data_IF_652670034240
#
_entry.id   IF_652670034240
#
_cell.length_a   1.000
_cell.length_b   1.000
_cell.length_c   1.000
_cell.angle_alpha   90.00
_cell.angle_beta   90.00
_cell.angle_gamma   90.00
#
_symmetry.space_group_name_H-M   'P 1'
#
loop_
_entity.id
_entity.type
_entity.pdbx_description
1 polymer ?
#
# COMPACT_ATOMS: atom_id res chain seq x y z
N UNK A 1 -41.59 52.17 62.19
CA UNK A 1 -40.67 50.86 61.80
C UNK A 1 -40.78 50.95 60.51
N UNK A 2 -39.26 50.15 60.34
CA UNK A 2 -38.40 50.29 59.19
C UNK A 2 -38.23 49.68 58.54
N UNK A 3 -38.59 49.08 57.37
CA UNK A 3 -37.99 47.62 56.39
C UNK A 3 -37.02 47.95 55.58
N UNK A 4 -35.88 47.74 56.38
CA UNK A 4 -34.38 47.95 55.41
C UNK A 4 -34.66 46.39 54.50
N UNK A 5 -35.51 46.78 53.16
CA UNK A 5 -34.85 45.82 52.47
C UNK A 5 -33.56 45.37 51.58
N UNK A 6 -32.56 44.40 51.71
CA UNK A 6 -30.96 43.94 51.32
C UNK A 6 -31.36 43.43 50.28
N UNK A 7 -31.28 44.33 49.18
CA UNK A 7 -30.51 43.41 47.63
C UNK A 7 -29.76 42.68 47.90
N UNK A 8 -29.35 41.48 47.99
CA UNK A 8 -28.24 40.53 47.88
C UNK A 8 -28.06 40.70 46.14
N UNK A 9 -26.93 41.67 45.77
CA UNK A 9 -26.58 41.69 44.33
C UNK A 9 -25.64 40.12 44.42
N UNK A 10 -26.33 38.95 44.04
CA UNK A 10 -25.51 38.10 43.55
C UNK A 10 -24.81 38.49 42.30
N UNK A 11 -23.46 38.80 41.91
CA UNK A 11 -22.87 38.62 41.07
C UNK A 11 -22.45 37.37 40.37
N UNK A 12 -23.34 36.94 39.17
CA UNK A 12 -23.18 36.33 38.20
C UNK A 12 -21.66 36.52 37.37
N UNK A 13 -21.04 36.16 38.14
CA UNK A 13 -19.64 35.72 37.44
C UNK A 13 -20.08 34.17 36.69
N UNK A 14 -20.64 34.45 35.37
CA UNK A 14 -20.62 33.69 34.24
C UNK A 14 -19.36 33.46 33.96
N UNK A 15 -18.86 32.63 34.43
CA UNK A 15 -17.30 32.06 33.52
C UNK A 15 -17.30 32.36 31.96
N UNK A 16 -16.55 33.11 31.28
CA UNK A 16 -16.94 33.27 29.79
C UNK A 16 -15.55 31.67 29.81
N UNK A 17 -16.30 30.81 29.28
CA UNK A 17 -16.00 29.94 28.82
C UNK A 17 -15.02 30.15 27.76
N UNK A 18 -13.96 30.47 27.10
CA UNK A 18 -13.68 30.84 25.77
C UNK A 18 -14.29 30.07 25.00
N UNK A 19 -14.92 30.37 24.16
CA UNK A 19 -15.85 29.62 23.20
C UNK A 19 -14.82 28.92 22.35
N UNK A 20 -14.76 28.09 22.45
CA UNK A 20 -13.32 27.31 21.73
C UNK A 20 -13.64 27.36 20.12
N UNK A 21 -12.91 28.45 19.61
CA UNK A 21 -12.62 28.41 18.37
C UNK A 21 -12.79 27.35 17.66
N UNK A 22 -14.17 27.16 16.60
CA UNK A 22 -14.38 25.68 15.81
C UNK A 22 -13.17 26.00 14.68
N UNK A 23 -12.36 25.07 14.98
CA UNK A 23 -11.13 25.30 14.09
C UNK A 23 -11.36 24.99 12.52
N UNK A 24 -11.44 26.46 11.74
CA UNK A 24 -12.06 25.99 10.50
C UNK A 24 -10.54 25.88 9.21
N UNK A 25 -10.84 24.39 9.02
CA UNK A 25 -10.20 23.73 8.57
C UNK A 25 -10.28 24.29 6.81
N UNK A 26 -11.09 24.60 6.70
CA UNK A 26 -10.69 25.81 4.76
C UNK A 26 -9.47 26.75 4.91
N UNK A 27 -9.26 27.37 6.38
CA UNK A 27 -8.46 28.52 6.70
C UNK A 27 -7.05 27.90 6.72
N UNK A 28 -7.37 26.75 7.38
CA UNK A 28 -6.02 26.08 7.37
C UNK A 28 -5.12 25.60 5.91
N UNK A 29 -6.26 25.05 5.02
CA UNK A 29 -5.94 24.73 3.48
C UNK A 29 -5.93 25.47 2.82
N UNK A 30 -6.20 26.99 2.95
CA UNK A 30 -6.23 28.34 2.32
C UNK A 30 -4.64 29.17 2.93
N UNK A 31 -4.04 28.31 3.93
CA UNK A 31 -2.84 28.78 4.07
C UNK A 31 -1.56 28.17 4.11
N UNK A 32 -1.95 26.61 3.46
CA UNK A 32 -1.25 25.59 3.33
C UNK A 32 -2.04 24.55 1.95
N UNK A 33 -1.64 25.16 0.65
CA UNK A 33 -2.72 24.83 -0.20
C UNK A 33 -2.07 23.63 -0.95
N UNK A 34 -0.60 22.92 -0.20
CA UNK A 34 -0.27 21.59 -0.66
C UNK A 34 -0.71 20.53 0.25
N UNK A 35 -1.89 21.22 1.19
CA UNK A 35 -2.70 20.14 2.07
C UNK A 35 -4.43 19.83 1.30
N UNK A 36 -4.49 20.57 0.80
CA UNK A 36 -5.89 20.73 -0.17
C UNK A 36 -6.75 19.60 -0.46
N UNK A 37 -5.68 19.21 -1.00
CA UNK A 37 -6.40 17.35 -1.31
C UNK A 37 -6.09 16.57 -0.01
N UNK A 38 -6.56 17.19 1.15
CA UNK A 38 -6.79 16.03 2.39
C UNK A 38 -7.79 16.40 3.00
N UNK A 39 -9.01 15.60 2.07
CA UNK A 39 -10.38 16.00 2.17
C UNK A 39 -11.44 14.91 3.20
N UNK A 40 -10.86 13.45 3.14
CA UNK A 40 -11.49 12.72 3.82
C UNK A 40 -11.18 12.54 5.50
N UNK A 41 -12.16 13.19 6.62
CA UNK A 41 -11.76 13.02 8.00
C UNK A 41 -11.81 12.13 8.28
N UNK A 42 -11.45 11.54 9.80
CA UNK A 42 -11.07 10.45 10.60
C UNK A 42 -12.02 11.07 11.73
N UNK A 43 -12.70 10.48 12.50
CA UNK A 43 -13.27 10.26 13.83
C UNK A 43 -12.56 10.28 15.11
N UNK A 44 -11.73 11.07 16.00
CA UNK A 44 -11.06 10.81 17.01
C UNK A 44 -11.82 9.72 17.70
N UNK A 45 -11.19 9.08 18.36
CA UNK A 45 -12.23 7.84 19.57
C UNK A 45 -12.10 8.61 21.16
N UNK A 46 -10.89 8.71 21.08
CA UNK A 46 -10.53 9.33 22.22
C UNK A 46 -9.43 10.41 22.45
N UNK A 47 -9.11 11.51 22.61
CA UNK A 47 -8.33 12.50 22.68
C UNK A 47 -8.04 12.98 24.31
N UNK A 48 -6.73 13.25 24.42
CA UNK A 48 -6.71 13.84 26.36
C UNK A 48 -6.90 14.99 26.27
N UNK A 49 -7.22 15.61 27.18
CA UNK A 49 -7.96 17.29 27.52
C UNK A 49 -6.86 18.23 26.50
N UNK A 50 -5.67 18.20 26.67
CA UNK A 50 -4.43 19.11 26.70
C UNK A 50 -4.43 18.22 25.36
N UNK A 51 -4.77 17.48 24.47
CA UNK A 51 -4.24 17.33 23.36
C UNK A 51 -5.91 17.01 22.16
N UNK A 52 -5.68 18.04 21.09
CA UNK A 52 -6.24 18.12 20.04
C UNK A 52 -6.17 17.79 18.85
N UNK A 53 -6.47 17.04 18.32
CA UNK A 53 -5.82 16.20 16.82
C UNK A 53 -6.92 15.94 16.00
N UNK A 54 -7.00 16.25 14.65
CA UNK A 54 -8.10 16.36 13.27
C UNK A 54 -7.20 15.74 12.84
N UNK A 55 -7.77 14.15 11.86
CA UNK A 55 -7.05 12.95 11.21
C UNK A 55 -7.65 13.20 9.90
N UNK A 56 -7.02 13.46 8.89
CA UNK A 56 -7.49 13.79 7.20
C UNK A 56 -6.54 12.02 6.52
N UNK A 57 -7.02 12.14 5.43
CA UNK A 57 -6.36 11.86 4.28
C UNK A 57 -6.60 12.09 3.28
N UNK A 58 -5.72 12.35 2.08
CA UNK A 58 -5.98 12.44 0.57
C UNK A 58 -6.40 11.28 -0.05
N UNK A 59 -7.80 11.05 -0.62
CA UNK A 59 -8.38 10.06 -1.51
C UNK A 59 -7.93 9.79 -2.31
N UNK A 60 -6.96 10.29 -3.18
CA UNK A 60 -6.28 10.56 -4.47
C UNK A 60 -5.16 9.68 -4.19
N UNK A 61 -4.33 10.12 -2.90
CA UNK A 61 -2.78 9.53 -2.76
C UNK A 61 -2.89 8.76 -2.35
N UNK A 62 -3.88 8.30 -1.01
CA UNK A 62 -3.70 7.44 0.34
C UNK A 62 -2.89 7.98 1.44
N UNK A 63 -2.20 9.07 1.17
CA UNK A 63 -1.77 9.56 1.99
C UNK A 63 -2.34 9.99 3.70
N UNK A 64 -1.44 10.50 4.72
CA UNK A 64 -2.71 11.01 5.75
C UNK A 64 -1.99 11.98 6.35
N UNK A 65 -2.61 13.15 6.79
CA UNK A 65 -1.98 13.97 7.96
C UNK A 65 -2.85 14.33 9.20
N UNK A 66 -2.28 14.30 10.03
CA UNK A 66 -2.05 14.33 11.23
C UNK A 66 -2.22 16.11 11.33
N UNK A 67 -3.34 17.01 12.14
CA UNK A 67 -2.93 18.06 12.62
C UNK A 67 -3.05 17.92 14.61
N UNK A 68 -2.17 18.52 14.92
CA UNK A 68 -1.92 18.35 16.19
C UNK A 68 -2.20 19.55 17.25
N UNK A 69 -2.86 19.89 17.98
CA UNK A 69 -2.39 21.15 18.87
C UNK A 69 -2.56 20.68 20.23
N UNK A 70 -1.76 21.15 20.95
CA UNK A 70 -1.27 20.83 22.23
C UNK A 70 -1.22 21.94 22.91
N UNK A 71 -2.13 21.97 24.38
CA UNK A 71 -2.49 23.08 25.37
C UNK A 71 -1.64 23.85 26.28
N UNK A 72 -1.03 22.35 27.02
CA UNK A 72 0.02 22.60 28.39
C UNK A 72 0.68 23.35 27.56
N UNK A 73 1.06 24.54 28.31
CA UNK A 73 2.47 25.17 28.72
C UNK A 73 3.87 24.46 28.97
N UNK A 74 4.71 24.41 27.81
CA UNK A 74 5.64 23.19 28.02
C UNK A 74 6.93 24.16 28.44
N UNK A 75 7.87 24.07 29.16
CA UNK A 75 9.24 24.59 29.48
C UNK A 75 9.98 23.53 28.67
N UNK A 76 10.65 23.46 27.29
CA UNK A 76 11.66 23.30 26.66
C UNK A 76 12.23 21.44 26.22
N UNK A 77 11.05 20.70 26.37
CA UNK A 77 10.94 19.74 25.65
C UNK A 77 10.67 19.49 24.43
N UNK A 78 11.05 18.90 23.05
CA UNK A 78 10.34 18.57 22.02
C UNK A 78 9.75 17.47 21.72
N UNK A 79 8.39 17.43 22.04
CA UNK A 79 7.21 16.68 22.24
C UNK A 79 6.80 15.83 21.00
N UNK A 80 6.84 16.81 19.59
CA UNK A 80 6.79 16.67 18.81
C UNK A 80 8.00 16.03 17.68
N UNK A 81 8.97 15.81 18.49
CA UNK A 81 10.32 15.29 17.26
C UNK A 81 9.39 14.22 16.07
N UNK A 82 10.32 14.17 14.91
CA UNK A 82 9.66 13.12 14.17
C UNK A 82 10.33 11.93 14.30
N UNK A 83 11.10 11.45 15.29
CA UNK A 83 11.35 10.24 15.74
C UNK A 83 10.62 9.67 16.84
N UNK A 84 9.71 10.64 17.66
CA UNK A 84 8.83 10.39 18.73
C UNK A 84 7.38 9.98 17.64
N UNK A 85 7.00 10.37 16.54
CA UNK A 85 6.02 9.90 16.27
C UNK A 85 5.99 9.25 15.32
N UNK A 86 5.06 8.17 15.10
CA UNK A 86 4.51 7.02 14.00
C UNK A 86 3.12 6.77 14.16
N UNK A 87 2.57 6.85 12.81
CA UNK A 87 1.24 6.68 12.14
C UNK A 87 1.42 4.89 12.21
N UNK A 88 0.16 4.01 12.49
CA UNK A 88 -0.07 2.83 12.00
C UNK A 88 -1.46 2.98 11.47
N UNK A 89 -1.53 2.48 10.16
CA UNK A 89 -2.85 2.01 9.38
C UNK A 89 -3.38 0.14 10.68
N UNK A 90 -4.80 0.02 10.47
CA UNK A 90 -5.37 -1.24 10.97
C UNK A 90 -4.79 -2.34 10.47
N UNK A 91 -3.90 -2.63 9.21
CA UNK A 91 -3.39 -3.44 9.01
C UNK A 91 -2.13 -4.11 9.44
N UNK A 92 -1.64 -2.77 9.94
CA UNK A 92 0.09 -2.91 10.85
C UNK A 92 0.86 -2.20 9.91
N UNK A 93 0.48 -2.11 8.65
CA UNK A 93 1.43 -0.58 7.94
C UNK A 93 1.76 0.42 8.85
N UNK A 94 3.37 0.54 9.07
CA UNK A 94 3.68 2.21 9.79
C UNK A 94 4.06 2.50 9.17
N UNK A 95 4.32 3.99 9.27
CA UNK A 95 4.98 4.99 8.44
C UNK A 95 5.51 6.07 9.95
N UNK A 96 6.42 6.71 9.77
CA UNK A 96 7.13 7.85 10.41
C UNK A 96 6.72 9.04 9.80
N UNK A 97 6.87 9.92 10.41
CA UNK A 97 6.54 11.85 9.87
C UNK A 97 7.71 11.94 8.21
N UNK A 98 7.03 12.07 7.67
CA UNK A 98 7.65 12.87 6.70
C UNK A 98 8.33 14.06 6.79
N UNK A 99 7.53 14.78 7.15
CA UNK A 99 8.40 16.43 8.35
C UNK A 99 7.08 16.58 8.93
N UNK A 100 7.82 17.59 9.81
CA UNK A 100 6.69 18.48 11.01
C UNK A 100 6.66 19.85 10.90
N UNK A 101 5.40 20.33 10.54
CA UNK A 101 5.16 21.71 9.80
C UNK A 101 4.69 22.31 11.10
N UNK A 102 5.40 23.88 11.41
CA UNK A 102 4.46 24.45 12.21
C UNK A 102 3.21 24.92 11.94
N UNK A 103 1.90 25.33 12.52
CA UNK A 103 0.88 25.88 11.62
C UNK A 103 1.17 27.69 11.72
N UNK A 104 1.79 27.83 12.69
CA UNK A 104 2.06 29.42 13.17
C UNK A 104 3.37 29.48 13.67
N UNK A 105 4.77 29.81 12.95
CA UNK A 105 5.76 30.19 13.35
C UNK A 105 5.77 30.90 14.41
N UNK A 106 5.21 31.99 15.08
CA UNK A 106 4.87 32.49 16.85
C UNK A 106 4.33 31.52 17.32
N UNK A 107 3.76 30.35 17.33
CA UNK A 107 3.68 29.59 18.25
C UNK A 107 3.94 27.86 17.66
N UNK A 108 5.04 27.61 17.45
CA UNK A 108 5.47 27.08 16.38
C UNK A 108 5.70 25.17 17.07
N UNK A 109 5.75 25.06 18.65
CA UNK A 109 5.43 23.97 19.31
C UNK A 109 4.25 23.12 19.95
N UNK A 110 2.92 24.55 19.87
CA UNK A 110 1.59 24.01 20.18
C UNK A 110 0.95 23.75 19.07
N UNK A 111 0.65 23.90 17.82
CA UNK A 111 0.29 23.40 16.23
C UNK A 111 0.83 23.07 15.46
N UNK A 112 0.99 22.00 14.77
CA UNK A 112 1.16 21.11 14.11
C UNK A 112 0.67 20.14 12.92
N UNK A 113 1.35 20.47 11.77
CA UNK A 113 0.67 19.59 10.46
C UNK A 113 1.58 18.55 10.34
N UNK A 114 1.18 17.13 10.38
CA UNK A 114 1.96 16.08 10.03
C UNK A 114 1.83 15.15 9.22
N UNK A 115 2.36 15.23 8.02
CA UNK A 115 1.88 14.24 6.44
C UNK A 115 2.43 12.69 6.74
N UNK A 116 1.62 11.79 6.65
CA UNK A 116 2.75 10.53 6.68
C UNK A 116 2.34 9.63 4.98
N UNK A 117 3.02 9.04 5.07
CA UNK A 117 2.80 7.83 3.95
C UNK A 117 2.80 6.28 4.30
N UNK A 118 1.75 5.87 4.59
CA UNK A 118 1.63 4.59 5.28
C UNK A 118 1.10 3.77 4.06
N UNK A 119 1.32 2.46 4.20
CA UNK A 119 0.94 1.40 3.59
C UNK A 119 -0.04 1.13 3.83
N UNK A 120 -1.02 1.75 2.94
CA UNK A 120 -3.05 1.04 3.82
C UNK A 120 -3.16 0.00 3.76
N UNK A 121 -3.13 -0.87 2.72
CA UNK A 121 -3.45 -1.91 2.71
C UNK A 121 -2.38 -2.91 2.49
N UNK A 122 -1.66 -3.80 3.43
CA UNK A 122 -0.21 -4.07 3.32
C UNK A 122 -0.43 -5.71 2.37
N UNK A 123 -1.63 -6.07 2.27
CA UNK A 123 -1.65 -7.35 2.38
C UNK A 123 -1.95 -7.03 0.19
N UNK A 124 -2.48 -5.82 -0.09
CA UNK A 124 -2.87 -5.76 -1.59
C UNK A 124 -1.46 -5.43 -2.26
N UNK A 125 -0.49 -4.62 -1.05
CA UNK A 125 0.99 -4.13 -1.56
C UNK A 125 1.26 -4.85 -1.42
N UNK A 126 1.45 -5.89 -0.57
CA UNK A 126 2.54 -7.18 -1.09
C UNK A 126 1.86 -8.08 -2.29
N UNK A 127 1.07 -7.86 -3.25
CA UNK A 127 0.65 -9.00 -4.23
C UNK A 127 0.87 -7.42 -5.46
N UNK A 128 0.62 -6.35 -5.40
CA UNK A 128 0.46 -5.17 -6.08
C UNK A 128 1.58 -4.35 -6.59
N UNK A 129 2.16 -4.11 -5.53
CA UNK A 129 3.33 -2.96 -5.08
C UNK A 129 2.23 -1.81 -4.93
N UNK A 130 1.17 -1.35 -5.03
CA UNK A 130 0.29 -0.41 -4.78
C UNK A 130 0.39 0.15 -3.48
N UNK A 131 -0.16 1.34 -3.04
CA UNK A 131 0.14 1.57 -1.58
C UNK A 131 -1.64 1.09 -1.26
N UNK A 132 -2.39 0.32 -2.05
CA UNK A 132 -4.30 0.48 -1.72
C UNK A 132 -5.18 1.25 -1.28
N UNK A 133 -6.25 0.54 -1.14
CA UNK A 133 -7.30 2.12 -0.72
C UNK A 133 -6.61 2.39 1.35
N UNK A 134 -7.25 3.35 1.67
CA UNK A 134 -7.17 4.11 2.55
C UNK A 134 -7.92 2.63 3.89
N UNK A 135 -7.50 2.70 4.79
CA UNK A 135 -8.13 2.00 6.18
C UNK A 135 -8.61 2.67 6.75
N UNK A 136 -9.88 1.95 7.01
CA UNK A 136 -10.55 2.10 7.93
C UNK A 136 -10.66 3.03 9.55
N UNK A 137 -9.51 2.30 9.85
CA UNK A 137 -8.82 3.55 11.04
C UNK A 137 -7.35 3.04 10.90
N UNK A 138 -6.97 4.39 12.26
CA UNK A 138 -5.19 4.30 12.30
C UNK A 138 -5.01 4.64 13.73
N UNK A 139 -4.02 4.34 14.19
CA UNK A 139 -3.62 5.21 15.52
C UNK A 139 -2.19 5.94 15.24
N UNK A 140 -2.09 7.01 15.97
CA UNK A 140 -0.33 7.40 16.02
C UNK A 140 -0.14 7.58 17.44
N UNK A 141 1.01 7.17 17.24
CA UNK A 141 1.69 6.90 18.45
C UNK A 141 2.69 8.30 18.95
N UNK A 142 2.65 8.79 20.09
CA UNK A 142 3.22 10.03 20.47
C UNK A 142 3.74 9.26 21.78
N UNK A 143 5.32 8.94 21.49
CA UNK A 143 6.38 8.12 21.98
C UNK A 143 6.80 9.30 23.70
N UNK A 144 6.63 10.29 23.07
CA UNK A 144 7.33 11.87 24.26
C UNK A 144 5.94 11.57 25.48
N UNK A 145 4.70 11.57 25.30
CA UNK A 145 3.96 11.46 25.80
C UNK A 145 2.79 9.92 26.08
N UNK A 146 3.95 9.39 26.04
CA UNK A 146 3.75 7.38 26.35
C UNK A 146 2.14 7.51 25.35
N UNK A 147 1.32 8.28 24.62
CA UNK A 147 -0.20 8.17 23.96
C UNK A 147 -0.24 7.54 22.93
N UNK A 148 -1.24 6.37 22.88
CA UNK A 148 -2.03 6.23 21.10
C UNK A 148 -3.21 6.59 21.10
N UNK A 149 -3.58 7.41 19.80
CA UNK A 149 -4.67 8.13 19.86
C UNK A 149 -5.19 7.09 18.37
N UNK A 150 -6.47 6.85 18.41
CA UNK A 150 -7.16 5.63 17.34
C UNK A 150 -8.69 7.16 16.90
N UNK A 151 -8.18 6.92 15.44
CA UNK A 151 -8.87 7.18 14.15
C UNK A 151 -9.57 6.18 13.81
N UNK A 152 -10.96 6.54 13.69
CA UNK A 152 -12.12 5.33 12.75
C UNK A 152 -13.16 6.60 11.93
N UNK A 153 -12.66 6.15 10.73
CA UNK A 153 -13.50 6.57 9.40
C UNK A 153 -15.15 6.40 9.82
N UNK A 154 -16.03 7.44 9.50
CA UNK A 154 -17.43 7.10 9.65
C UNK A 154 -18.09 5.97 8.84
N UNK A 155 -18.45 4.72 8.92
CA UNK A 155 -18.87 3.78 7.80
C UNK A 155 -19.16 4.42 6.63
N UNK A 156 -20.35 5.27 6.46
CA UNK A 156 -21.16 5.68 5.50
C UNK A 156 -19.68 6.42 3.91
N UNK A 157 -19.46 7.11 5.31
CA UNK A 157 -18.26 8.13 4.10
C UNK A 157 -17.54 7.32 3.99
N UNK A 158 -17.02 5.89 4.68
CA UNK A 158 -15.49 5.01 4.09
C UNK A 158 -16.31 4.50 2.54
N UNK A 159 -17.71 4.37 2.64
CA UNK A 159 -18.00 3.11 1.67
C UNK A 159 -18.28 3.53 0.60
N UNK A 160 -18.79 5.45 0.43
CA UNK A 160 -18.33 6.39 -0.34
C UNK A 160 -17.43 6.40 -1.16
N UNK A 161 -16.54 6.69 -0.40
CA UNK A 161 -14.44 6.47 -0.34
C UNK A 161 -14.38 5.30 -1.01
N UNK A 162 -14.83 4.36 -0.99
CA UNK A 162 -14.37 3.13 -1.82
C UNK A 162 -14.96 2.66 -3.01
N UNK A 163 -16.19 3.39 -3.24
CA UNK A 163 -16.60 3.68 -4.62
C UNK A 163 -16.22 4.28 -5.49
N UNK A 164 -15.62 5.52 -5.04
CA UNK A 164 -15.00 6.09 -5.63
C UNK A 164 -13.53 6.28 -5.80
N UNK A 165 -13.04 6.11 -5.22
CA UNK A 165 -11.71 5.88 -5.61
C UNK A 165 -11.08 4.29 -5.32
N UNK A 166 -11.84 3.62 -4.71
CA UNK A 166 -11.29 2.33 -4.19
C UNK A 166 -11.14 1.26 -5.05
N UNK A 167 -9.20 1.20 -5.20
CA UNK A 167 -8.49 0.61 -6.29
C UNK A 167 -8.71 -0.86 -6.15
N UNK A 168 -8.99 -1.47 -5.06
CA UNK A 168 -8.85 -2.35 -4.37
C UNK A 168 -10.18 -3.49 -5.66
N UNK A 169 -11.18 -3.10 -5.47
CA UNK A 169 -12.19 -3.24 -6.21
C UNK A 169 -12.07 -3.14 -7.67
N UNK A 170 -11.76 -2.23 -8.03
CA UNK A 170 -11.50 -1.99 -9.52
C UNK A 170 -10.15 -2.92 -9.76
N UNK A 171 -9.43 -3.83 -9.31
CA UNK A 171 -7.94 -4.44 -9.36
C UNK A 171 -8.42 -6.55 -9.51
N UNK A 172 -7.96 -6.60 -10.57
CA UNK A 172 -8.22 -8.24 -10.39
C UNK A 172 -7.05 -9.01 -10.48
N UNK A 173 -6.51 -9.51 -9.39
CA UNK A 173 -5.52 -10.31 -9.24
C UNK A 173 -5.65 -11.51 -10.25
N UNK A 174 -4.24 -11.93 -10.75
CA UNK A 174 -3.85 -13.24 -10.68
C UNK A 174 -2.99 -14.57 -10.52
N UNK A 175 -3.20 -15.51 -9.71
CA UNK A 175 -2.74 -16.65 -9.28
C UNK A 175 -2.03 -17.68 -10.80
N UNK A 176 -0.76 -17.75 -10.37
CA UNK A 176 -0.25 -18.83 -11.25
C UNK A 176 -0.57 -20.34 -11.02
N UNK A 177 -1.23 -21.06 -11.78
CA UNK A 177 -2.04 -22.63 -11.99
C UNK A 177 -0.86 -23.25 -12.80
N UNK A 178 -0.03 -24.35 -12.22
CA UNK A 178 1.12 -25.36 -12.50
C UNK A 178 0.78 -26.39 -12.45
N UNK A 179 0.50 -27.69 -12.90
CA UNK A 179 0.64 -28.69 -13.19
C UNK A 179 2.03 -29.22 -12.31
N UNK A 180 2.30 -29.27 -11.43
CA UNK A 180 3.30 -29.74 -10.29
C UNK A 180 4.00 -31.35 -10.56
N UNK A 181 2.78 -32.24 -10.94
CA UNK A 181 3.42 -33.62 -11.27
C UNK A 181 3.98 -33.41 -12.88
N UNK A 182 3.44 -32.52 -13.87
CA UNK A 182 3.87 -33.29 -15.07
C UNK A 182 4.95 -32.55 -14.87
N UNK A 183 5.38 -31.13 -14.39
CA UNK A 183 6.21 -30.25 -14.09
C UNK A 183 7.41 -31.06 -14.02
N UNK A 184 7.63 -31.56 -12.59
CA UNK A 184 8.31 -32.46 -11.98
C UNK A 184 8.69 -33.53 -12.62
N UNK A 185 8.27 -34.20 -13.53
CA UNK A 185 8.32 -35.43 -14.69
C UNK A 185 9.19 -35.11 -15.42
N UNK A 186 8.79 -33.66 -16.27
CA UNK A 186 9.65 -33.01 -17.31
C UNK A 186 10.85 -32.32 -16.84
N UNK A 187 11.46 -31.88 -15.63
CA UNK A 187 12.18 -31.78 -14.85
C UNK A 187 13.01 -32.73 -14.82
N UNK A 188 12.75 -34.01 -14.38
CA UNK A 188 13.55 -35.16 -14.62
C UNK A 188 13.98 -35.91 -15.67
N UNK A 189 13.36 -36.12 -16.62
CA UNK A 189 13.40 -36.50 -18.28
C UNK A 189 14.78 -35.03 -18.81
N UNK A 190 14.58 -34.38 -18.26
CA UNK A 190 15.74 -33.12 -18.76
C UNK A 190 16.51 -32.91 -18.03
N UNK A 191 17.02 -33.73 -17.20
CA UNK A 191 18.52 -34.26 -15.94
C UNK A 191 18.17 -32.92 -15.38
N UNK A 192 17.21 -32.41 -14.83
CA UNK A 192 17.01 -31.16 -13.74
C UNK A 192 17.27 -31.56 -12.51
N UNK A 193 16.84 -31.09 -11.08
CA UNK A 193 16.47 -31.27 -10.00
C UNK A 193 14.97 -31.68 -9.89
N UNK A 194 14.27 -32.68 -9.43
CA UNK A 194 12.95 -33.16 -9.46
C UNK A 194 12.71 -31.98 -8.15
N UNK A 195 13.20 -31.25 -7.45
CA UNK A 195 12.50 -30.25 -6.56
C UNK A 195 11.67 -29.31 -6.93
N UNK A 196 10.18 -29.33 -6.60
CA UNK A 196 9.19 -28.10 -7.21
C UNK A 196 8.93 -27.52 -6.16
N UNK A 197 8.18 -26.62 -5.85
CA UNK A 197 7.91 -25.83 -5.10
C UNK A 197 7.08 -24.89 -6.12
N UNK A 198 5.12 -25.27 -5.49
CA UNK A 198 4.33 -23.42 -6.21
C UNK A 198 3.99 -23.27 -5.29
N UNK A 199 3.70 -21.89 -4.92
CA UNK A 199 2.72 -21.27 -4.41
C UNK A 199 2.01 -20.33 -5.00
N UNK A 200 0.95 -19.37 -4.73
CA UNK A 200 0.15 -18.29 -5.45
C UNK A 200 0.69 -17.88 -6.39
N UNK A 201 1.78 -17.62 -6.23
CA UNK A 201 3.03 -16.02 -7.16
C UNK A 201 5.07 -16.70 -6.69
N UNK A 202 4.98 -17.59 -6.51
CA UNK A 202 6.31 -18.17 -6.37
C UNK A 202 6.13 -19.54 -6.42
N UNK A 203 7.31 -19.59 -7.37
CA UNK A 203 7.75 -21.07 -7.81
C UNK A 203 8.94 -21.22 -8.00
N UNK A 204 9.35 -22.49 -7.17
CA UNK A 204 10.62 -22.88 -6.50
C UNK A 204 10.98 -24.03 -7.76
N UNK A 205 11.76 -24.10 -8.63
CA UNK A 205 11.86 -25.70 -9.41
C UNK A 205 13.44 -25.71 -10.29
N UNK A 206 13.73 -26.53 -10.42
CA UNK A 206 14.54 -26.91 -10.57
C UNK A 206 16.47 -26.14 -10.11
N UNK A 207 16.30 -25.60 -8.99
CA UNK A 207 17.09 -24.53 -8.57
C UNK A 207 17.19 -22.80 -8.96
N UNK A 208 15.54 -22.56 -9.80
CA UNK A 208 15.28 -21.49 -9.94
C UNK A 208 14.32 -20.89 -9.14
N UNK A 209 13.96 -19.51 -8.24
CA UNK A 209 12.76 -19.23 -7.61
C UNK A 209 12.68 -18.31 -8.88
N UNK A 210 11.38 -18.17 -8.90
CA UNK A 210 10.17 -17.64 -9.50
C UNK A 210 9.26 -16.57 -9.09
N UNK A 211 9.49 -15.62 -9.06
CA UNK A 211 7.84 -15.10 -8.54
C UNK A 211 7.66 -13.81 -9.48
N UNK A 212 6.35 -14.75 -9.69
CA UNK A 212 4.66 -13.94 -10.94
C UNK A 212 4.43 -13.09 -10.19
N UNK A 213 3.78 -12.07 -10.35
CA UNK A 213 2.76 -10.97 -9.78
C UNK A 213 1.93 -10.26 -10.76
N UNK A 214 0.96 -11.21 -11.38
CA UNK A 214 0.25 -10.38 -11.65
C UNK A 214 -1.17 -9.72 -11.81
N UNK A 215 -1.46 -8.28 -11.90
CA UNK A 215 -2.43 -7.95 -11.86
C UNK A 215 -3.08 -6.57 -13.32
N UNK A 216 -4.59 -7.26 -13.10
CA UNK A 216 -5.02 -6.03 -13.86
C UNK A 216 -5.44 -4.60 -13.13
N UNK A 217 -5.48 -3.48 -13.91
CA UNK A 217 -6.20 -2.47 -13.38
C UNK A 217 -6.69 -1.78 -14.62
N UNK A 218 -8.03 -1.40 -14.75
CA UNK A 218 -8.80 -0.86 -16.08
C UNK A 218 -8.09 -1.71 -17.13
N UNK A 219 -7.50 -0.95 -17.89
CA UNK A 219 -7.20 -1.38 -19.59
C UNK A 219 -5.77 -2.14 -19.48
N UNK A 220 -5.35 -2.17 -18.62
CA UNK A 220 -3.86 -2.62 -18.32
C UNK A 220 -3.48 -4.12 -17.78
N UNK A 221 -2.76 -4.91 -18.15
CA UNK A 221 -2.91 -6.33 -16.96
C UNK A 221 -1.04 -5.88 -16.89
N UNK A 222 -0.52 -5.91 -15.69
CA UNK A 222 0.98 -5.90 -15.20
C UNK A 222 1.30 -7.27 -14.84
N UNK A 223 2.21 -7.65 -15.22
CA UNK A 223 3.17 -8.37 -14.63
C UNK A 223 4.90 -8.80 -14.24
N UNK A 224 5.13 -8.20 -12.49
CA UNK A 224 6.17 -8.50 -12.45
C UNK A 224 6.83 -10.17 -12.13
N UNK A 225 7.91 -9.75 -12.76
CA UNK A 225 8.40 -11.05 -12.72
C UNK A 225 9.93 -10.93 -12.19
N UNK A 226 10.55 -11.74 -11.19
CA UNK A 226 11.95 -11.98 -10.28
C UNK A 226 12.11 -13.24 -10.75
N UNK A 227 12.92 -13.78 -10.74
CA UNK A 227 13.86 -15.11 -11.49
C UNK A 227 15.01 -14.89 -10.84
N UNK A 228 15.60 -15.60 -9.84
CA UNK A 228 16.79 -15.97 -9.18
C UNK A 228 17.72 -17.23 -9.61
N UNK A 229 18.52 -17.66 -10.13
CA UNK A 229 19.30 -18.49 -10.48
C UNK A 229 20.07 -19.25 -9.05
N UNK A 230 19.70 -20.07 -8.37
CA UNK A 230 20.42 -20.74 -7.57
C UNK A 230 21.24 -22.35 -8.00
N UNK A 231 20.65 -22.65 -9.31
CA UNK A 231 21.27 -23.47 -9.56
C UNK A 231 22.22 -23.63 -10.44
N UNK A 232 22.91 -24.75 -11.04
CA UNK A 232 24.02 -25.34 -11.71
C UNK A 232 23.89 -25.04 -13.12
N UNK A 233 22.96 -24.95 -13.65
CA UNK A 233 22.90 -24.46 -15.04
C UNK A 233 22.22 -22.88 -15.25
N UNK A 234 23.06 -22.30 -16.42
CA UNK A 234 23.01 -21.25 -16.74
C UNK A 234 21.13 -21.10 -17.27
N UNK A 235 20.50 -19.76 -16.99
CA UNK A 235 19.27 -19.49 -17.74
C UNK A 235 19.63 -18.58 -19.03
N UNK A 236 18.60 -18.67 -20.03
CA UNK A 236 18.68 -17.60 -21.35
C UNK A 236 17.11 -16.84 -20.96
N UNK A 237 17.09 -15.92 -20.74
CA UNK A 237 15.86 -14.52 -21.19
C UNK A 237 15.38 -14.07 -21.84
N UNK A 238 14.50 -14.14 -22.54
CA UNK A 238 14.22 -13.15 -23.93
C UNK A 238 12.88 -12.23 -23.52
N UNK A 239 13.44 -11.24 -22.98
CA UNK A 239 12.04 -10.34 -22.52
C UNK A 239 11.24 -9.91 -23.44
N UNK A 240 11.57 -9.87 -24.92
CA UNK A 240 10.00 -10.21 -26.00
C UNK A 240 9.70 -10.93 -26.53
N UNK A 241 9.91 -12.31 -25.73
CA UNK A 241 8.96 -13.43 -25.50
C UNK A 241 8.09 -13.71 -24.86
N UNK A 242 8.28 -12.60 -23.68
CA UNK A 242 7.21 -12.56 -21.92
C UNK A 242 6.01 -12.08 -23.06
N UNK A 243 5.14 -12.92 -24.12
CA UNK A 243 3.88 -12.59 -24.59
C UNK A 243 2.86 -13.72 -24.30
N UNK A 244 1.95 -13.17 -24.06
CA UNK A 244 0.65 -13.17 -23.17
C UNK A 244 -0.03 -14.01 -24.22
N UNK A 245 -1.10 -15.07 -23.96
CA UNK A 245 -2.34 -15.17 -24.88
C UNK A 245 -3.44 -15.18 -24.11
N UNK A 246 -4.44 -14.43 -24.45
CA UNK A 246 -5.84 -14.42 -23.87
C UNK A 246 -6.86 -14.07 -25.00
N UNK A 247 -7.69 -15.52 -24.79
CA UNK A 247 -9.12 -15.47 -25.97
C UNK A 247 -8.30 -15.79 -27.19
N UNK A 248 -7.67 -16.70 -27.28
CA UNK A 248 -6.52 -16.89 -29.07
C UNK A 248 -6.11 -15.82 -29.60
N UNK A 249 -5.97 -14.47 -28.61
CA UNK A 249 -4.84 -13.47 -29.14
C UNK A 249 -3.67 -13.43 -28.28
N UNK A 250 -2.79 -13.10 -28.90
CA UNK A 250 -1.46 -12.82 -28.32
C UNK A 250 -1.37 -11.53 -28.51
N UNK A 251 -0.59 -10.96 -26.90
CA UNK A 251 -0.21 -9.45 -26.71
C UNK A 251 1.04 -9.20 -26.15
N UNK A 252 1.41 -8.51 -26.76
CA UNK A 252 3.08 -8.15 -26.48
C UNK A 252 2.65 -6.69 -25.27
N UNK A 253 4.30 -7.17 -25.04
CA UNK A 253 4.28 -5.93 -23.78
C UNK A 253 4.52 -4.34 -24.51
N UNK A 254 3.67 -3.52 -23.85
CA UNK A 254 3.90 -2.38 -24.32
C UNK A 254 4.94 -1.68 -24.32
N UNK A 255 6.29 -2.08 -23.54
CA UNK A 255 7.79 -1.88 -23.33
C UNK A 255 8.67 -3.39 -23.07
N UNK A 256 9.81 -3.40 -23.76
CA UNK A 256 10.18 -4.67 -24.04
C UNK A 256 11.65 -4.25 -24.36
N UNK A 257 13.00 -5.24 -23.97
CA UNK A 257 14.08 -5.14 -24.51
C UNK A 257 14.14 -6.35 -25.24
N UNK A 258 14.57 -5.94 -26.25
CA UNK A 258 15.18 -7.31 -27.31
C UNK A 258 16.42 -7.66 -26.87
N UNK A 259 17.05 -7.39 -25.54
CA UNK A 259 18.49 -8.08 -25.63
C UNK A 259 18.29 -9.30 -24.55
N UNK A 260 19.21 -10.24 -25.37
CA UNK A 260 19.21 -11.47 -24.45
C UNK A 260 19.65 -11.97 -23.18
N UNK A 261 19.49 -12.08 -22.13
CA UNK A 261 19.64 -12.02 -20.69
C UNK A 261 20.22 -13.39 -20.39
N UNK A 262 21.38 -12.97 -20.01
CA UNK A 262 21.84 -14.60 -19.38
C UNK A 262 22.48 -14.66 -18.01
N UNK A 263 21.64 -15.42 -17.58
CA UNK A 263 21.68 -15.70 -15.82
C UNK A 263 22.34 -17.06 -15.20
N UNK A 264 23.48 -17.08 -14.88
CA UNK A 264 24.96 -18.12 -14.09
C UNK A 264 24.26 -18.35 -12.64
N UNK A 265 25.02 -18.91 -12.02
CA UNK A 265 24.13 -18.83 -10.33
C UNK A 265 24.82 -17.92 -9.52
N UNK A 266 23.39 -17.34 -9.00
CA UNK A 266 23.85 -16.26 -8.30
C UNK A 266 23.06 -15.01 -8.69
N UNK A 267 22.62 -15.10 -10.08
CA UNK A 267 22.33 -13.95 -10.94
C UNK A 267 20.53 -13.79 -10.98
N UNK A 268 20.43 -12.48 -10.76
CA UNK A 268 18.88 -12.32 -10.83
C UNK A 268 18.46 -11.44 -11.73
N UNK A 269 17.03 -11.61 -12.76
CA UNK A 269 16.35 -10.92 -13.76
C UNK A 269 15.18 -10.09 -12.54
N UNK A 270 15.20 -9.04 -12.62
CA UNK A 270 13.75 -8.66 -12.52
C UNK A 270 13.27 -7.76 -13.43
N UNK A 271 11.68 -7.65 -14.00
CA UNK A 271 11.22 -6.55 -15.06
C UNK A 271 9.79 -6.64 -14.70
N UNK A 272 9.11 -5.40 -14.58
CA UNK A 272 8.46 -5.33 -14.89
C UNK A 272 6.88 -5.08 -16.68
N UNK A 273 6.41 -6.15 -16.88
CA UNK A 273 5.79 -5.94 -17.99
C UNK A 273 4.02 -5.28 -18.12
N UNK A 274 3.79 -4.81 -18.83
CA UNK A 274 2.42 -3.85 -18.79
C UNK A 274 2.00 -4.46 -20.64
N UNK A 275 0.77 -5.08 -20.33
CA UNK A 275 0.10 -5.90 -21.53
C UNK A 275 -1.13 -4.68 -21.55
N UNK A 276 -1.70 -4.19 -22.87
CA UNK A 276 -3.24 -3.59 -23.22
C UNK A 276 -4.03 -4.38 -23.48
N UNK A 277 -5.51 -4.04 -22.44
CA UNK A 277 -6.39 -4.85 -22.61
C UNK A 277 -7.67 -4.34 -22.67
N UNK A 278 -8.46 -4.75 -23.47
CA UNK A 278 -9.14 -4.28 -23.80
C UNK A 278 -10.56 -4.65 -23.51
N UNK A 279 -10.84 -5.52 -22.11
CA UNK A 279 -11.08 -6.07 -21.08
C UNK A 279 -11.15 -6.76 -20.19
N UNK A 280 -11.53 -6.48 -19.05
CA UNK A 280 -11.29 -7.72 -17.71
C UNK A 280 -10.97 -9.25 -18.40
N UNK A 281 -9.69 -9.66 -18.23
CA UNK A 281 -9.50 -11.01 -18.27
C UNK A 281 -9.93 -11.97 -17.41
N UNK A 282 -10.57 -13.24 -18.13
CA UNK A 282 -11.02 -14.83 -16.79
C UNK A 282 -10.03 -15.27 -16.50
N UNK A 283 -9.03 -15.09 -17.22
CA UNK A 283 -8.04 -16.13 -17.67
C UNK A 283 -6.80 -15.33 -18.56
N UNK A 284 -5.24 -15.50 -18.58
CA UNK A 284 -4.18 -15.88 -19.30
C UNK A 284 -3.38 -16.85 -19.59
N UNK A 285 -2.63 -16.80 -20.30
CA UNK A 285 -1.56 -17.83 -20.37
C UNK A 285 0.19 -17.19 -20.64
N UNK A 286 0.85 -17.00 -20.20
CA UNK A 286 2.51 -16.66 -20.55
C UNK A 286 3.17 -17.90 -20.94
N UNK A 287 3.70 -17.67 -22.40
CA UNK A 287 4.39 -18.21 -23.29
C UNK A 287 5.40 -19.00 -22.50
N UNK A 288 5.77 -19.84 -22.79
CA UNK A 288 6.86 -20.70 -22.15
C UNK A 288 8.81 -20.66 -22.29
N UNK A 289 8.51 -20.02 -23.54
CA UNK A 289 9.54 -20.05 -24.17
C UNK A 289 10.66 -18.92 -23.83
N UNK A 290 9.86 -18.14 -22.85
CA UNK A 290 10.76 -16.62 -22.54
C UNK A 290 11.87 -16.98 -21.54
N UNK A 291 11.65 -18.18 -21.27
CA UNK A 291 12.67 -18.44 -19.70
C UNK A 291 13.72 -19.91 -20.17
N UNK A 292 14.65 -20.04 -20.65
CA UNK A 292 15.13 -21.51 -20.59
C UNK A 292 16.45 -21.81 -20.15
N UNK A 293 16.44 -23.19 -20.07
CA UNK A 293 18.01 -23.61 -19.07
C UNK A 293 18.98 -24.51 -19.86
N UNK A 294 20.21 -23.96 -19.92
CA UNK A 294 20.96 -24.51 -20.64
C UNK A 294 21.58 -25.29 -20.08
N UNK A 295 21.39 -26.64 -20.70
CA UNK A 295 21.95 -28.21 -20.77
C UNK A 295 22.45 -28.80 -21.56
N UNK A 296 24.08 -28.92 -20.88
CA UNK A 296 24.92 -29.73 -22.28
C UNK A 296 24.54 -28.88 -24.09
N UNK A 297 25.21 -27.72 -23.53
CA UNK A 297 24.85 -26.33 -24.57
C UNK A 297 23.91 -26.82 -25.43
N UNK A 298 22.34 -27.19 -24.83
CA UNK A 298 21.43 -27.06 -25.55
C UNK A 298 20.10 -26.16 -24.93
N UNK A 299 19.95 -25.26 -25.09
CA UNK A 299 18.67 -24.62 -24.54
C UNK A 299 17.23 -25.41 -24.59
N UNK A 300 16.58 -25.47 -23.46
CA UNK A 300 15.71 -26.39 -23.11
C UNK A 300 14.60 -25.38 -22.54
N UNK A 301 13.22 -25.12 -22.80
CA UNK A 301 12.36 -24.10 -21.91
C UNK A 301 12.40 -24.53 -21.18
N UNK A 302 12.23 -24.21 -19.50
CA UNK A 302 12.13 -24.14 -18.08
C UNK A 302 11.13 -24.35 -17.55
N UNK A 303 9.86 -24.62 -18.38
CA UNK A 303 8.55 -25.13 -18.70
C UNK A 303 7.99 -26.00 -19.87
N UNK A 304 7.05 -27.04 -19.13
CA UNK A 304 6.61 -27.99 -20.05
C UNK A 304 5.55 -27.42 -20.66
N UNK A 305 5.03 -26.63 -20.72
CA UNK A 305 3.93 -25.95 -20.92
C UNK A 305 3.83 -24.42 -20.40
N UNK A 306 2.55 -23.62 -21.36
CA UNK A 306 2.75 -22.09 -21.33
C UNK A 306 2.22 -22.27 -19.60
N UNK A 307 2.61 -21.09 -19.23
CA UNK A 307 2.29 -21.25 -17.47
C UNK A 307 0.62 -20.19 -17.53
N UNK A 308 -0.23 -20.70 -16.79
CA UNK A 308 -1.58 -20.25 -16.80
C UNK A 308 -1.66 -19.40 -15.36
N UNK A 309 -2.13 -18.39 -15.89
CA UNK A 309 -2.60 -17.48 -14.37
C UNK A 309 -4.48 -17.26 -14.82
N UNK A 310 -5.24 -17.69 -13.26
CA UNK A 310 -6.18 -17.87 -13.12
C UNK A 310 -6.70 -16.85 -12.20
N UNK A 311 -7.97 -15.73 -12.90
CA UNK A 311 -8.26 -14.74 -11.75
C UNK A 311 -8.45 -15.67 -10.54
N UNK A 312 -8.34 -14.12 -9.31
CA UNK A 312 -8.16 -14.91 -8.21
C UNK A 312 -9.07 -13.92 -7.23
N UNK A 313 -9.97 -14.51 -6.44
CA UNK A 313 -11.04 -13.41 -5.48
C UNK A 313 -9.94 -12.72 -4.71
N UNK A 314 -10.16 -11.56 -3.83
CA UNK A 314 -9.24 -10.81 -2.96
C UNK A 314 -9.65 -11.36 -1.60
N UNK A 315 -11.08 -11.65 -1.76
CA UNK A 315 -11.61 -12.01 -0.20
C UNK A 315 -11.24 -13.53 0.37
N UNK A 316 -10.58 -14.64 -0.78
CA UNK A 316 -9.93 -15.47 -0.09
C UNK A 316 -8.69 -15.45 0.28
N UNK A 317 -7.68 -13.75 0.70
CA UNK A 317 -6.30 -13.61 0.83
C UNK A 317 -6.43 -13.16 2.50
N UNK A 318 -7.59 -12.51 3.11
CA UNK A 318 -7.96 -12.42 4.89
C UNK A 318 -7.99 -13.81 5.42
N UNK A 319 -7.80 -15.14 5.06
CA UNK A 319 -7.65 -15.89 6.02
C UNK A 319 -6.34 -16.13 6.83
#
# INVERSE_FOLDING_TARGET
>A
MRYIIIILITSLSFACQPQREEVNTQALFQRYPQFSGYTFEYKTKTSPDNLHIKFFANPSTGHVLAWITYTDDFAGKDIFSPEGLSITAFEGGRANPREVIPVDPAIAKQSLLIPFEVVNDRWFYKKTNLIGDLCPSYSLKITSLNKKIEFEANKSSYNQYLEKHGIKRATTLYNVALDTLTQSNYQVSNGLSSFLHADENELSLAGINLQLQAYQLKNSLKLSVKIVNHGKHELLIQPDVFIIKSNSKLIQPEIFSSELKQLRKGDRFIQDFVYPTDHELKQFTLLKEAVQVIINTKPVNLFIQNIEFKKTNYSSLEG
#
